data_IF_393571501295
#
_entry.id   IF_393571501295
#
_cell.length_a   1.000
_cell.length_b   1.000
_cell.length_c   1.000
_cell.angle_alpha   90.00
_cell.angle_beta   90.00
_cell.angle_gamma   90.00
#
_symmetry.space_group_name_H-M   'P 1'
#
loop_
_entity.id
_entity.type
_entity.pdbx_description
1 polymer ?
#
# COMPACT_ATOMS: atom_id res chain seq x y z
N UNK A 1 -13.74 -5.78 -13.92
CA UNK A 1 -12.62 -6.29 -13.72
C UNK A 1 -11.53 -5.45 -12.52
N UNK A 2 -11.14 -5.67 -11.38
CA UNK A 2 -10.43 -5.03 -10.64
C UNK A 2 -8.92 -4.93 -10.71
N UNK A 3 -8.47 -4.35 -11.43
CA UNK A 3 -6.64 -4.94 -12.16
C UNK A 3 -6.26 -3.63 -11.70
N UNK A 4 -6.44 -2.30 -11.91
CA UNK A 4 -6.10 -1.59 -11.84
C UNK A 4 -6.84 -0.20 -10.84
N UNK A 5 -6.26 0.19 -9.73
CA UNK A 5 -7.21 0.48 -8.81
C UNK A 5 -5.84 2.62 -8.78
N UNK A 6 -6.30 3.12 -8.28
CA UNK A 6 -5.85 4.23 -8.30
C UNK A 6 -5.52 4.57 -6.93
N UNK A 7 -4.06 4.60 -6.22
CA UNK A 7 -4.22 4.91 -4.93
C UNK A 7 -3.09 6.54 -4.26
N UNK A 8 -3.29 6.74 -3.47
CA UNK A 8 -3.26 8.16 -3.17
C UNK A 8 -1.75 8.06 -2.14
N UNK A 9 -0.81 9.18 -2.48
CA UNK A 9 0.15 9.34 -1.88
C UNK A 9 -0.20 10.13 -0.80
N UNK A 10 -0.49 10.08 0.27
CA UNK A 10 -0.80 11.19 1.11
C UNK A 10 0.66 11.36 2.29
N UNK A 11 1.60 12.22 1.30
CA UNK A 11 2.40 12.66 2.01
C UNK A 11 2.35 13.31 3.02
N UNK A 12 1.25 13.98 3.76
CA UNK A 12 1.01 14.52 4.84
C UNK A 12 1.08 13.49 6.17
N UNK A 13 0.25 12.81 6.00
CA UNK A 13 0.45 11.51 6.98
C UNK A 13 1.26 10.24 6.36
N UNK A 14 1.91 10.37 5.63
CA UNK A 14 2.83 9.22 5.25
C UNK A 14 2.00 7.96 5.17
N UNK A 15 1.32 8.17 4.46
CA UNK A 15 0.80 6.73 3.57
C UNK A 15 0.43 6.78 2.71
N UNK A 16 -0.03 5.45 1.68
CA UNK A 16 -0.57 5.25 0.43
C UNK A 16 -1.90 4.99 1.22
N UNK A 17 -3.13 5.32 0.56
CA UNK A 17 -4.41 4.81 0.47
C UNK A 17 -5.07 4.53 -0.42
N UNK A 18 -6.19 3.33 -0.53
CA UNK A 18 -6.93 3.02 -1.39
C UNK A 18 -8.55 3.56 -1.35
N UNK A 19 -9.12 4.22 -1.93
CA UNK A 19 -10.49 4.26 -1.33
C UNK A 19 -11.38 3.73 -2.19
N UNK A 20 -12.09 3.09 -1.90
CA UNK A 20 -13.35 2.41 -2.32
C UNK A 20 -14.59 2.06 -1.36
N UNK A 21 -15.77 3.19 -2.39
CA UNK A 21 -16.56 3.64 -1.83
C UNK A 21 -16.65 4.01 -0.76
N UNK A 22 -17.03 3.67 0.90
CA UNK A 22 -16.80 4.05 1.82
C UNK A 22 -16.02 3.77 2.46
N UNK A 23 -14.77 3.00 2.38
CA UNK A 23 -13.94 2.11 3.35
C UNK A 23 -12.55 2.72 2.30
N UNK A 24 -11.74 2.98 3.40
CA UNK A 24 -10.40 3.39 2.79
C UNK A 24 -9.49 1.96 3.87
N UNK A 25 -8.58 1.72 2.69
CA UNK A 25 -7.53 1.08 3.19
C UNK A 25 -6.19 1.55 3.13
N UNK A 26 -5.06 1.63 3.94
CA UNK A 26 -4.17 2.25 4.08
C UNK A 26 -2.67 1.42 4.58
N UNK A 27 -1.56 1.90 4.00
CA UNK A 27 -0.06 1.22 4.13
C UNK A 27 0.33 2.79 4.49
N UNK A 28 0.72 2.69 6.06
CA UNK A 28 1.77 3.85 6.29
C UNK A 28 3.48 3.31 5.86
N UNK A 29 4.23 4.75 5.93
CA UNK A 29 5.76 4.46 5.44
C UNK A 29 6.39 5.54 5.74
N UNK A 30 7.76 5.20 6.02
CA UNK A 30 8.53 6.38 6.35
C UNK A 30 9.61 6.07 5.60
N UNK A 31 10.23 6.59 5.00
CA UNK A 31 11.44 7.35 4.12
C UNK A 31 12.59 7.75 4.75
N UNK A 32 13.40 7.03 4.00
CA UNK A 32 15.13 7.18 4.53
C UNK A 32 16.65 6.45 3.30
N UNK A 33 16.97 7.50 3.29
CA UNK A 33 17.44 7.01 2.39
C UNK A 33 17.43 6.48 1.07
N UNK A 34 16.60 7.20 -0.04
CA UNK A 34 16.32 6.42 -1.18
C UNK A 34 15.38 4.57 -0.57
N UNK A 35 14.90 4.47 0.42
CA UNK A 35 14.34 3.37 0.76
C UNK A 35 13.22 4.14 1.34
N UNK A 36 12.06 3.08 1.37
CA UNK A 36 10.73 3.19 1.86
C UNK A 36 10.37 1.87 2.71
N UNK A 37 9.90 2.29 3.98
CA UNK A 37 10.03 1.20 4.87
C UNK A 37 8.45 0.96 4.85
N UNK A 38 7.16 0.22 5.25
CA UNK A 38 6.40 -0.47 4.66
C UNK A 38 6.19 -0.83 5.93
N UNK A 39 5.32 -0.08 6.93
CA UNK A 39 5.39 -0.08 8.22
C UNK A 39 4.08 -0.75 9.11
N UNK A 40 3.04 -0.01 8.48
CA UNK A 40 1.59 -0.19 9.24
C UNK A 40 0.76 -0.66 7.78
N UNK A 41 -0.25 -2.06 7.58
CA UNK A 41 -1.23 -2.02 7.50
C UNK A 41 -2.26 -2.32 7.46
N UNK A 42 -3.55 -1.17 6.98
CA UNK A 42 -4.69 -1.19 7.40
C UNK A 42 -5.78 -1.60 6.20
N UNK A 43 -6.36 -2.47 6.93
CA UNK A 43 -7.58 -2.54 5.11
C UNK A 43 -8.74 -3.32 6.48
N UNK A 44 -10.00 -2.39 5.72
CA UNK A 44 -11.05 -2.90 6.21
C UNK A 44 -11.51 -4.43 5.69
N UNK A 45 -12.21 -4.59 6.28
CA UNK A 45 -12.59 -6.81 6.75
C UNK A 45 -13.45 -6.66 5.10
N UNK A 46 -14.03 -5.58 4.92
CA UNK A 46 -15.23 -6.03 3.49
C UNK A 46 -14.16 -5.53 2.35
N UNK A 47 -12.93 -4.79 2.15
CA UNK A 47 -12.05 -4.91 0.92
C UNK A 47 -11.51 -6.38 0.84
N UNK A 48 -10.84 -6.67 2.27
CA UNK A 48 -10.02 -7.56 2.39
C UNK A 48 -10.70 -9.05 2.08
N UNK A 49 -12.42 -9.34 1.93
CA UNK A 49 -13.28 -10.24 1.51
C UNK A 49 -13.17 -10.39 -0.05
N UNK A 50 -12.96 -9.11 -0.55
CA UNK A 50 -13.13 -8.81 -1.84
C UNK A 50 -11.74 -8.79 -2.55
N UNK A 51 -10.51 -9.17 -1.72
CA UNK A 51 -9.70 -9.12 -2.67
C UNK A 51 -8.53 -7.91 -2.86
N UNK A 52 -8.82 -6.90 -2.18
CA UNK A 52 -8.24 -5.71 -1.98
C UNK A 52 -6.88 -6.00 -2.15
N UNK A 53 -6.16 -7.05 -0.68
CA UNK A 53 -5.14 -6.79 -0.19
C UNK A 53 -3.82 -6.86 -1.48
N UNK A 54 -4.10 -7.76 -2.07
CA UNK A 54 -2.63 -7.69 -3.37
C UNK A 54 -3.01 -7.38 -4.38
N UNK A 55 -3.70 -6.77 -4.73
CA UNK A 55 -4.09 -5.11 -5.57
C UNK A 55 -3.36 -4.02 -5.36
N UNK A 56 -3.85 -3.69 -3.73
CA UNK A 56 -3.58 -2.67 -3.21
C UNK A 56 -2.08 -2.77 -2.85
N UNK A 57 -1.21 -4.12 -2.07
CA UNK A 57 -0.60 -3.73 -2.31
C UNK A 57 0.93 -3.61 -3.29
N UNK A 58 0.33 -4.22 -4.56
CA UNK A 58 0.88 -3.93 -5.78
C UNK A 58 1.35 -3.33 -6.15
N UNK A 59 0.39 -2.53 -6.08
CA UNK A 59 -0.34 -0.96 -6.78
C UNK A 59 0.69 -0.11 -6.12
N UNK A 60 0.68 -0.36 -4.58
CA UNK A 60 2.26 0.69 -4.15
C UNK A 60 3.56 0.08 -4.26
N UNK A 61 3.72 -1.01 -4.82
CA UNK A 61 5.09 -1.73 -5.41
C UNK A 61 4.88 -1.22 -6.26
N UNK A 62 4.00 -1.23 -7.07
CA UNK A 62 4.51 -0.29 -8.73
C UNK A 62 4.80 0.74 -8.67
N UNK A 63 3.65 2.15 -7.66
CA UNK A 63 4.17 2.96 -7.40
C UNK A 63 5.57 3.48 -7.01
N UNK A 64 6.02 2.44 -6.54
CA UNK A 64 7.50 2.93 -5.32
C UNK A 64 8.28 2.50 -6.47
N UNK A 65 8.36 1.73 -7.50
CA UNK A 65 9.47 1.15 -8.52
C UNK A 65 9.20 1.98 -9.18
N UNK A 66 8.43 2.54 -10.21
CA UNK A 66 8.25 3.99 -10.80
C UNK A 66 8.87 4.99 -10.50
N UNK A 67 9.27 5.00 -8.98
CA UNK A 67 9.97 6.21 -8.38
C UNK A 67 11.34 6.06 -7.88
N UNK A 68 12.04 4.54 -7.88
CA UNK A 68 13.21 4.43 -7.94
C UNK A 68 13.70 4.06 -6.73
N UNK A 69 12.69 3.88 -5.61
CA UNK A 69 13.05 3.89 -4.38
C UNK A 69 12.88 2.32 -3.74
N UNK A 70 13.64 1.78 -3.35
CA UNK A 70 14.24 0.44 -2.50
C UNK A 70 12.40 0.20 -1.60
N UNK A 71 12.13 -1.27 -1.67
CA UNK A 71 10.95 -1.28 -1.07
C UNK A 71 11.60 -2.30 0.47
N UNK A 72 11.30 -1.83 1.76
CA UNK A 72 11.62 -2.26 3.14
C UNK A 72 10.39 -2.94 3.71
N UNK A 73 10.05 -3.68 2.95
CA UNK A 73 8.87 -4.01 3.82
C UNK A 73 8.66 -5.07 5.20
N UNK A 74 8.49 -4.41 6.37
CA UNK A 74 8.45 -4.29 7.60
C UNK A 74 7.10 -5.52 8.38
N UNK A 75 5.91 -4.56 7.34
CA UNK A 75 4.76 -4.91 8.28
C UNK A 75 4.28 -6.81 7.56
N UNK A 76 3.84 -7.52 8.42
CA UNK A 76 3.41 -8.91 8.16
C UNK A 76 3.08 -9.46 7.05
N UNK A 77 1.66 -8.33 6.40
CA UNK A 77 1.05 -8.41 5.65
C UNK A 77 1.89 -8.32 4.29
N UNK A 78 2.56 -7.58 4.49
CA UNK A 78 3.04 -6.60 3.32
C UNK A 78 4.29 -7.62 2.68
N UNK A 79 4.82 -8.08 4.03
CA UNK A 79 6.25 -9.27 4.02
C UNK A 79 5.43 -10.90 2.90
N UNK A 80 4.41 -11.31 3.52
CA UNK A 80 3.77 -12.16 2.94
C UNK A 80 3.43 -12.15 1.55
N UNK A 81 2.63 -10.93 1.02
CA UNK A 81 2.62 -10.81 -0.43
C UNK A 81 3.76 -11.13 -1.05
N UNK A 82 4.97 -11.17 -0.64
CA UNK A 82 6.59 -11.23 -1.64
C UNK A 82 6.54 -12.56 -1.28
#
# INVERSE_FOLDING_TARGET
>A
MIEDVEITDNEFLRQFELEIGDNMARIEYALQDRKIFLTKYEMPEDLEDQGFRDIFIKAVFDEVRDRGISVMPTSPEVVGFL
#
